data_IF_660595200478
#
_entry.id   IF_660595200478
#
_cell.length_a   1.000
_cell.length_b   1.000
_cell.length_c   1.000
_cell.angle_alpha   90.00
_cell.angle_beta   90.00
_cell.angle_gamma   90.00
#
_symmetry.space_group_name_H-M   'P 1'
#
loop_
_entity.id
_entity.type
_entity.pdbx_description
1 polymer ?
#
# COMPACT_ATOMS: atom_id res chain seq x y z
N UNK A 1 -1.91 -14.00 -9.94
CA UNK A 1 -1.55 -13.15 -9.53
C UNK A 1 -1.97 -13.16 -7.67
N UNK A 2 -1.28 -13.10 -6.46
CA UNK A 2 -1.85 -13.03 -5.33
C UNK A 2 -2.54 -11.95 -5.53
N UNK A 3 -3.42 -11.32 -5.06
CA UNK A 3 -4.45 -10.58 -4.53
C UNK A 3 -3.76 -9.90 -3.02
N UNK A 4 -3.60 -8.93 -2.94
CA UNK A 4 -3.12 -8.21 -1.12
C UNK A 4 -3.96 -7.38 -0.79
N UNK A 5 -4.59 -7.40 0.46
CA UNK A 5 -5.01 -5.67 0.73
C UNK A 5 -4.67 -5.56 2.28
N UNK A 6 -4.08 -4.29 2.56
CA UNK A 6 -3.43 -3.46 3.68
C UNK A 6 -4.71 -3.51 4.52
N UNK A 7 -4.12 -3.21 5.53
CA UNK A 7 -4.81 -2.40 6.78
C UNK A 7 -4.16 -1.68 7.33
N UNK A 8 -3.70 -0.78 6.96
CA UNK A 8 -2.88 0.33 7.62
C UNK A 8 -3.84 0.55 8.72
N UNK A 9 -3.30 0.29 10.02
CA UNK A 9 -4.31 0.88 11.37
C UNK A 9 -3.73 2.10 11.93
N UNK A 10 -4.44 3.30 11.14
CA UNK A 10 -4.07 4.47 11.06
C UNK A 10 -5.67 4.59 12.15
N UNK A 11 -5.96 5.71 12.93
CA UNK A 11 -7.11 6.12 14.16
C UNK A 11 -8.59 6.12 13.10
N UNK A 12 -9.78 5.69 13.77
CA UNK A 12 -10.49 4.74 12.73
C UNK A 12 -10.86 5.24 11.66
N UNK A 13 -10.90 4.00 10.76
CA UNK A 13 -12.41 4.38 9.66
C UNK A 13 -11.06 4.49 8.25
N UNK A 14 -9.96 4.38 7.84
CA UNK A 14 -9.45 5.12 6.84
C UNK A 14 -8.48 2.94 6.21
N UNK A 15 -9.87 2.90 5.40
CA UNK A 15 -8.93 1.13 4.79
C UNK A 15 -8.27 1.69 3.38
N UNK A 16 -7.02 1.38 3.50
CA UNK A 16 -6.27 1.17 2.40
C UNK A 16 -6.30 -0.27 1.47
N UNK A 17 -6.76 -0.38 0.03
CA UNK A 17 -6.44 -1.74 -0.51
C UNK A 17 -5.25 -1.33 -1.53
N UNK A 18 -4.35 -1.68 -1.45
CA UNK A 18 -3.58 -2.22 -2.62
C UNK A 18 -3.19 -3.10 -3.41
N UNK A 19 -3.98 -2.92 -4.80
CA UNK A 19 -4.18 -3.60 -6.00
C UNK A 19 -2.49 -3.88 -6.37
N UNK A 20 -1.77 -5.35 -6.62
CA UNK A 20 -0.89 -5.63 -7.59
C UNK A 20 -1.41 -5.99 -9.05
N UNK A 21 -1.34 -5.30 -9.21
CA UNK A 21 -1.64 -5.56 -11.35
C UNK A 21 -0.49 -5.89 -12.23
N UNK A 22 -0.59 -6.59 -13.18
CA UNK A 22 0.35 -7.23 -14.25
C UNK A 22 1.45 -5.60 -14.38
N UNK A 23 2.48 -6.47 -14.87
CA UNK A 23 3.87 -5.69 -15.18
C UNK A 23 3.93 -4.37 -14.18
N UNK A 24 4.36 -4.83 -12.86
CA UNK A 24 4.41 -4.19 -12.02
C UNK A 24 4.01 -2.87 -11.55
N UNK A 25 2.58 -2.98 -11.67
CA UNK A 25 1.35 -1.94 -11.39
C UNK A 25 1.18 -2.03 -10.06
N UNK A 26 0.75 -0.77 -9.75
CA UNK A 26 -0.11 -0.93 -8.26
C UNK A 26 -1.44 -0.02 -8.32
N UNK A 27 -2.40 -0.11 -7.66
CA UNK A 27 -3.65 0.38 -7.61
C UNK A 27 -4.00 0.84 -6.21
N UNK A 28 -3.41 1.71 -5.58
CA UNK A 28 -3.92 2.02 -3.95
C UNK A 28 -4.97 2.78 -4.27
N UNK A 29 -5.95 2.29 -3.47
CA UNK A 29 -7.52 2.59 -3.16
C UNK A 29 -7.49 3.16 -2.04
N UNK A 30 -7.66 4.22 -1.97
CA UNK A 30 -8.14 5.04 -0.37
C UNK A 30 -9.15 5.46 0.10
N UNK A 31 -9.63 4.50 1.02
CA UNK A 31 -11.06 5.28 1.36
C UNK A 31 -11.20 6.38 1.72
N UNK A 32 -11.53 7.70 1.22
CA UNK A 32 -11.46 8.91 2.16
C UNK A 32 -12.71 9.12 2.71
N UNK A 33 -12.56 9.44 3.54
CA UNK A 33 -14.04 10.11 4.14
C UNK A 33 -14.31 11.49 3.98
N UNK A 34 -14.87 12.19 3.37
CA UNK A 34 -14.90 13.03 3.74
C UNK A 34 -16.73 13.77 3.54
N UNK A 35 -17.43 14.84 4.59
CA UNK A 35 -18.32 15.20 4.99
C UNK A 35 -19.80 13.88 5.04
N UNK A 36 -18.79 12.60 5.84
CA UNK A 36 -19.42 11.73 5.38
C UNK A 36 -19.87 10.75 4.49
N UNK A 37 -19.43 10.71 3.53
CA UNK A 37 -19.18 10.30 2.04
C UNK A 37 -17.88 9.83 2.19
N UNK A 38 -17.92 8.32 1.79
CA UNK A 38 -16.38 7.77 1.85
C UNK A 38 -16.33 7.51 0.00
N UNK A 39 -15.25 8.37 -0.52
CA UNK A 39 -14.79 8.09 -2.03
C UNK A 39 -13.54 7.17 -1.90
N UNK A 40 -13.51 5.98 -2.89
CA UNK A 40 -12.49 5.76 -3.08
C UNK A 40 -11.55 7.11 -3.44
N UNK A 41 -10.45 7.04 -3.23
CA UNK A 41 -9.29 7.67 -4.02
C UNK A 41 -8.33 6.73 -4.68
N UNK A 42 -8.45 6.59 -5.98
CA UNK A 42 -7.38 5.91 -6.59
C UNK A 42 -5.70 6.52 -6.72
N UNK A 43 -5.06 5.86 -6.45
CA UNK A 43 -3.34 6.64 -6.75
C UNK A 43 -2.61 5.45 -7.40
N UNK A 44 -2.03 5.65 -8.47
CA UNK A 44 -1.32 5.03 -8.95
C UNK A 44 -0.25 4.92 -8.42
N UNK A 45 0.32 3.68 -8.89
CA UNK A 45 2.05 3.48 -8.37
C UNK A 45 2.94 2.01 -9.28
N UNK A 46 4.05 1.75 -8.98
CA UNK A 46 4.85 0.74 -9.37
C UNK A 46 5.37 -0.08 -8.06
N UNK A 47 5.34 -1.47 -8.61
CA UNK A 47 5.86 -2.48 -7.58
C UNK A 47 7.04 -3.54 -7.98
N UNK A 48 7.56 -3.89 -7.16
CA UNK A 48 8.89 -4.98 -7.93
C UNK A 48 9.53 -5.72 -6.21
N UNK A 49 9.45 -7.05 -6.44
CA UNK A 49 10.23 -7.67 -5.84
C UNK A 49 11.08 -8.14 -5.96
N UNK A 50 12.17 -8.87 -5.21
CA UNK A 50 13.84 -9.13 -5.37
C UNK A 50 14.09 -10.18 -4.09
N UNK A 51 13.88 -11.54 -4.60
CA UNK A 51 13.25 -12.26 -3.34
C UNK A 51 12.23 -11.55 -2.57
N UNK A 52 12.67 -11.88 -1.00
CA UNK A 52 11.44 -11.25 0.20
C UNK A 52 11.77 -9.65 0.18
N UNK A 53 12.58 -8.99 -0.18
CA UNK A 53 12.29 -7.89 -0.61
C UNK A 53 11.14 -7.23 -1.69
N UNK A 54 10.39 -6.13 -0.90
CA UNK A 54 9.16 -5.70 -1.70
C UNK A 54 9.43 -4.26 -1.81
N UNK A 55 9.49 -3.20 -2.73
CA UNK A 55 9.75 -1.79 -2.52
C UNK A 55 8.19 -1.54 -3.82
N UNK A 56 7.55 -0.70 -3.34
CA UNK A 56 5.93 -0.13 -3.42
C UNK A 56 6.74 1.47 -3.85
N UNK A 57 5.94 2.01 -4.55
CA UNK A 57 6.27 3.33 -5.40
C UNK A 57 4.82 3.81 -5.77
N UNK A 58 4.17 4.98 -4.59
CA UNK A 58 2.82 5.61 -5.36
C UNK A 58 2.80 6.56 -5.21
N UNK A 59 2.41 7.39 -5.85
CA UNK A 59 1.96 8.57 -6.68
C UNK A 59 3.01 9.52 -7.46
N UNK A 60 3.35 8.60 -8.32
CA UNK A 60 4.63 9.66 -9.30
C UNK A 60 5.93 9.83 -8.26
N UNK A 61 6.38 8.63 -7.26
CA UNK A 61 7.27 8.47 -6.40
C UNK A 61 7.17 9.72 -5.11
N UNK A 62 5.85 10.34 -4.93
CA UNK A 62 5.57 10.75 -3.46
C UNK A 62 5.89 9.94 -2.37
N UNK A 63 5.37 8.75 -2.57
CA UNK A 63 5.55 7.80 -1.44
C UNK A 63 6.47 6.62 -2.12
N UNK A 64 7.47 6.11 -0.86
CA UNK A 64 7.97 4.72 -0.93
C UNK A 64 7.92 4.06 -0.20
N UNK A 65 7.30 2.51 -0.31
CA UNK A 65 7.30 2.11 1.30
C UNK A 65 8.20 0.80 0.93
N UNK A 66 9.07 -0.03 1.58
CA UNK A 66 9.76 -0.82 1.59
C UNK A 66 9.46 -1.92 2.68
N UNK A 67 9.46 -3.39 2.22
CA UNK A 67 9.01 -4.12 3.36
C UNK A 67 9.64 -5.31 2.47
N UNK A 68 9.29 -6.40 3.30
CA UNK A 68 10.34 -8.06 3.27
C UNK A 68 9.09 -8.80 3.56
N UNK A 69 8.46 -9.76 3.04
CA UNK A 69 7.79 -10.67 2.57
C UNK A 69 7.90 -11.71 3.81
N UNK A 70 7.43 -12.33 4.70
CA UNK A 70 7.32 -13.19 5.66
C UNK A 70 6.10 -14.14 5.83
N UNK A 71 6.19 -15.14 5.05
CA UNK A 71 5.00 -16.01 4.96
C UNK A 71 3.87 -15.54 4.15
N UNK A 72 2.82 -15.44 4.44
CA UNK A 72 1.74 -14.58 3.47
C UNK A 72 1.42 -13.05 3.96
N UNK A 73 2.17 -12.55 4.78
CA UNK A 73 2.09 -11.31 5.29
C UNK A 73 3.55 -10.55 4.52
N UNK A 74 3.20 -8.96 4.48
CA UNK A 74 4.50 -8.42 3.75
C UNK A 74 4.66 -6.86 5.29
N UNK A 75 5.61 -6.60 5.50
CA UNK A 75 5.95 -6.13 6.61
C UNK A 75 7.05 -5.13 5.82
N UNK A 76 6.62 -3.68 6.58
CA UNK A 76 7.77 -2.54 6.11
C UNK A 76 7.39 -1.42 6.84
N UNK A 77 8.48 -0.74 6.05
CA UNK A 77 8.17 0.94 6.23
C UNK A 77 7.54 1.72 5.72
N UNK A 78 7.16 3.06 5.66
CA UNK A 78 6.91 3.70 4.14
C UNK A 78 7.62 5.05 4.96
N UNK A 79 7.73 6.16 3.79
CA UNK A 79 8.16 7.31 3.77
C UNK A 79 7.10 8.48 2.39
N UNK A 80 7.26 9.38 2.91
CA UNK A 80 6.82 10.48 1.80
C UNK A 80 7.72 11.65 1.19
N UNK A 81 7.89 12.08 0.00
CA UNK A 81 8.71 13.32 0.19
C UNK A 81 8.28 14.76 1.41
N UNK A 82 7.25 14.39 1.87
CA UNK A 82 7.01 15.32 3.00
C UNK A 82 7.86 15.32 4.49
N UNK A 83 8.49 14.14 4.45
CA UNK A 83 9.89 13.67 5.26
C UNK A 83 8.62 12.68 6.32
N UNK A 84 7.61 12.36 6.36
CA UNK A 84 6.50 11.48 7.06
C UNK A 84 6.77 10.12 7.42
N UNK A 85 6.87 9.51 7.89
CA UNK A 85 7.36 8.01 7.67
C UNK A 85 6.35 6.86 8.77
N UNK A 86 6.36 5.92 8.40
CA UNK A 86 5.22 4.48 9.19
C UNK A 86 5.37 3.69 8.74
N UNK A 87 5.19 2.59 9.85
CA UNK A 87 5.03 0.95 9.52
C UNK A 87 4.01 0.54 9.31
N UNK A 88 4.08 -0.15 8.14
CA UNK A 88 2.57 -1.04 7.39
C UNK A 88 2.70 -2.80 7.39
N UNK A 89 1.28 -3.18 7.05
CA UNK A 89 1.99 -4.55 7.06
C UNK A 89 0.36 -4.79 6.31
N UNK A 90 1.13 -6.03 4.81
CA UNK A 90 0.03 -6.21 4.53
C UNK A 90 -0.65 -7.63 3.91
N UNK A 91 -1.60 -7.98 4.09
CA UNK A 91 -1.98 -9.36 4.32
C UNK A 91 -2.72 -9.97 3.24
N UNK A 92 -2.33 -11.23 2.55
CA UNK A 92 -2.47 -11.60 1.33
C UNK A 92 -4.19 -12.04 1.73
N UNK A 93 -4.60 -11.75 0.68
CA UNK A 93 -6.00 -12.40 0.64
C UNK A 93 -6.34 -13.13 0.27
N UNK A 94 -7.17 -14.51 1.19
CA UNK A 94 -7.82 -15.48 1.19
C UNK A 94 -9.05 -15.42 0.17
#
# INVERSE_FOLDING_TARGET
MPNFTSFVKQPPGRRIVIKFLKEGHLQHIIDVLEDRVTTPLIVKGRWKQSGNNVQLVVGNSYSVLQGMVEGDIIKGEGNNQEGLSWKWTLFKKE
#
